data_IF_681799360346
#
_entry.id   IF_681799360346
#
_cell.length_a   1.000
_cell.length_b   1.000
_cell.length_c   1.000
_cell.angle_alpha   90.00
_cell.angle_beta   90.00
_cell.angle_gamma   90.00
#
_symmetry.space_group_name_H-M   'P 1'
#
loop_
_entity.id
_entity.type
_entity.pdbx_description
1 polymer ?
#
# COMPACT_ATOMS: atom_id res chain seq x y z
N UNK A 1 -9.82 -17.62 -13.50
CA UNK A 1 -8.85 -16.51 -12.37
C UNK A 1 -9.00 -14.90 -12.60
N UNK A 2 -9.26 -14.76 -11.07
CA UNK A 2 -9.41 -13.06 -11.09
C UNK A 2 -8.27 -12.42 -12.14
N UNK A 3 -8.51 -11.46 -12.65
CA UNK A 3 -7.30 -10.47 -13.29
C UNK A 3 -6.88 -9.51 -11.86
N UNK A 4 -5.29 -9.58 -11.78
CA UNK A 4 -5.11 -8.19 -10.68
C UNK A 4 -5.49 -7.11 -11.05
N UNK A 5 -5.38 -6.35 -10.09
CA UNK A 5 -6.27 -4.98 -10.55
C UNK A 5 -5.57 -3.83 -11.13
N UNK A 6 -4.16 -4.06 -10.87
CA UNK A 6 -3.39 -3.28 -11.69
C UNK A 6 -1.89 -3.73 -12.60
N UNK A 7 -2.93 -4.69 -13.44
CA UNK A 7 -2.11 -6.17 -13.99
C UNK A 7 -0.88 -4.70 -15.46
N UNK A 8 -1.08 -3.79 -15.69
CA UNK A 8 -0.35 -3.13 -16.55
C UNK A 8 0.85 -2.38 -16.14
N UNK A 9 1.30 -1.91 -14.73
CA UNK A 9 1.81 -1.52 -13.98
C UNK A 9 2.76 -2.73 -13.22
N UNK A 10 2.86 -4.15 -12.51
CA UNK A 10 2.78 -5.13 -11.95
C UNK A 10 4.33 -4.96 -12.80
N UNK A 11 5.33 -5.64 -12.47
CA UNK A 11 6.75 -6.60 -12.65
C UNK A 11 7.82 -5.46 -13.05
N UNK A 12 7.51 -4.30 -12.78
CA UNK A 12 8.70 -3.33 -13.01
C UNK A 12 9.70 -3.82 -12.10
N UNK A 13 11.12 -3.79 -12.89
CA UNK A 13 12.48 -4.48 -12.20
C UNK A 13 13.12 -2.71 -11.25
N UNK A 14 12.69 -1.71 -11.61
CA UNK A 14 13.31 -0.33 -11.31
C UNK A 14 11.97 0.26 -10.34
N UNK A 15 12.26 1.29 -9.88
CA UNK A 15 11.10 2.33 -9.68
C UNK A 15 10.61 3.47 -10.64
N UNK A 16 9.54 3.52 -11.20
CA UNK A 16 8.81 4.67 -12.12
C UNK A 16 7.44 4.73 -11.67
N UNK A 17 7.46 6.18 -12.25
CA UNK A 17 6.15 6.78 -12.11
C UNK A 17 5.18 6.17 -12.96
N UNK A 18 3.73 5.65 -12.12
CA UNK A 18 3.00 5.50 -13.08
C UNK A 18 1.78 5.44 -12.12
N UNK A 19 0.38 5.45 -13.28
CA UNK A 19 -1.28 5.67 -12.64
C UNK A 19 -1.31 4.44 -11.66
N UNK A 20 -1.71 4.19 -10.57
CA UNK A 20 -2.59 2.84 -10.28
C UNK A 20 -3.77 3.19 -9.33
N UNK A 21 -4.58 2.16 -9.13
CA UNK A 21 -5.86 2.08 -8.45
C UNK A 21 -5.55 1.05 -7.17
N UNK A 22 -6.11 1.52 -6.34
CA UNK A 22 -5.91 1.03 -4.72
C UNK A 22 -7.82 1.09 -4.41
N UNK A 23 -7.75 0.11 -3.63
CA UNK A 23 -9.09 -0.57 -2.95
C UNK A 23 -9.38 0.70 -2.05
N UNK A 24 -10.84 1.69 -2.13
CA UNK A 24 -11.14 2.60 -0.78
C UNK A 24 -12.29 1.73 -0.31
N UNK A 25 -12.82 2.22 0.98
CA UNK A 25 -14.12 2.28 1.61
C UNK A 25 -14.85 3.02 0.89
N UNK A 26 -14.46 3.83 -0.54
CA UNK A 26 -15.88 4.48 -1.28
C UNK A 26 -15.44 4.01 -2.53
N UNK A 27 -14.46 2.78 -3.05
CA UNK A 27 -14.33 2.35 -4.18
C UNK A 27 -13.41 2.13 -4.73
N UNK A 28 -13.05 2.40 -6.18
CA UNK A 28 -11.30 2.37 -6.50
C UNK A 28 -11.17 3.33 -7.03
N UNK A 29 -9.88 3.73 -6.57
CA UNK A 29 -9.23 5.32 -6.63
C UNK A 29 -7.93 5.19 -7.33
N UNK A 30 -8.03 5.73 -8.22
CA UNK A 30 -6.69 6.47 -8.85
C UNK A 30 -5.64 7.01 -8.62
N UNK A 31 -4.63 7.03 -8.12
CA UNK A 31 -3.80 7.22 -7.71
C UNK A 31 -2.31 7.42 -8.54
N UNK A 32 -1.26 8.51 -8.31
CA UNK A 32 -0.06 8.25 -9.20
C UNK A 32 1.22 8.20 -8.31
N UNK A 33 1.86 7.57 -8.66
CA UNK A 33 3.16 7.43 -6.92
C UNK A 33 4.24 6.31 -8.46
N UNK A 34 5.24 6.40 -7.33
CA UNK A 34 6.78 5.32 -7.84
C UNK A 34 5.82 3.72 -7.69
N UNK A 35 6.35 2.86 -8.26
CA UNK A 35 6.20 1.58 -8.69
C UNK A 35 7.38 0.71 -8.84
N UNK A 36 7.36 -0.43 -8.54
CA UNK A 36 7.72 -1.14 -8.59
C UNK A 36 7.75 -2.58 -8.10
N UNK A 37 8.10 -3.22 -8.74
CA UNK A 37 7.29 -4.89 -8.83
C UNK A 37 5.59 -5.15 -8.29
N UNK A 38 5.63 -5.55 -7.04
CA UNK A 38 4.26 -5.71 -6.35
C UNK A 38 3.51 -4.33 -6.00
N UNK A 39 4.86 -3.42 -5.88
CA UNK A 39 4.59 -2.04 -4.97
C UNK A 39 4.08 -0.90 -5.64
N UNK A 40 3.43 -0.16 -4.69
CA UNK A 40 3.13 1.32 -5.49
C UNK A 40 3.34 1.83 -3.94
N UNK A 41 3.83 3.09 -4.28
CA UNK A 41 4.18 4.14 -3.57
C UNK A 41 3.36 5.59 -3.35
N UNK A 42 2.97 6.11 -2.75
CA UNK A 42 1.83 8.00 -3.30
C UNK A 42 1.43 7.93 -2.03
N UNK A 43 1.83 9.84 -1.86
CA UNK A 43 1.57 10.39 -1.36
C UNK A 43 0.08 10.66 -0.93
N UNK A 44 -0.74 10.31 0.32
CA UNK A 44 -2.24 10.04 0.82
C UNK A 44 -2.35 12.07 0.91
N UNK A 45 -3.44 12.83 0.16
CA UNK A 45 -3.42 14.03 0.05
C UNK A 45 -4.47 14.33 1.47
N UNK A 46 -4.97 13.47 2.21
CA UNK A 46 -5.52 13.84 3.52
C UNK A 46 -4.40 14.08 4.55
N UNK A 47 -4.45 12.85 4.77
CA UNK A 47 -2.82 12.52 5.55
C UNK A 47 -1.13 13.30 5.73
N UNK A 48 -1.35 13.72 4.28
CA UNK A 48 0.00 14.10 3.43
C UNK A 48 1.13 13.00 3.76
N UNK A 49 1.07 11.44 4.43
CA UNK A 49 2.01 10.60 4.20
C UNK A 49 1.73 9.98 3.16
N UNK A 50 3.10 8.91 2.90
CA UNK A 50 3.45 8.43 1.89
C UNK A 50 2.81 6.59 2.32
N UNK A 51 2.25 6.57 1.75
CA UNK A 51 1.38 5.26 1.72
C UNK A 51 2.05 4.18 0.96
N UNK A 52 2.57 3.07 1.03
CA UNK A 52 2.98 1.40 0.82
C UNK A 52 1.33 0.81 0.25
N UNK A 53 2.11 -0.02 -1.04
CA UNK A 53 0.68 -0.50 -1.58
C UNK A 53 0.62 -1.81 -2.20
N UNK A 54 0.09 -2.59 -1.93
CA UNK A 54 0.14 -4.18 -3.27
C UNK A 54 -0.56 -4.07 -4.23
N UNK A 55 0.40 -3.85 -4.91
CA UNK A 55 -0.21 -3.52 -6.37
C UNK A 55 -1.23 -4.53 -6.84
N UNK A 56 -1.48 -5.99 -6.28
CA UNK A 56 -2.05 -6.74 -7.24
C UNK A 56 -3.53 -6.47 -6.47
N UNK A 57 -3.75 -6.01 -5.21
CA UNK A 57 -5.22 -5.85 -4.72
C UNK A 57 -5.29 -4.67 -4.18
N UNK A 58 -4.70 -3.92 -4.52
CA UNK A 58 -4.89 -2.17 -4.05
C UNK A 58 -4.72 -1.90 -2.81
N UNK A 59 -4.02 -3.16 -2.04
CA UNK A 59 -4.43 -2.97 0.02
C UNK A 59 -2.82 -1.98 0.37
N UNK A 60 -3.38 -1.55 1.28
CA UNK A 60 -2.35 -0.79 2.10
C UNK A 60 -1.48 -1.81 3.11
N UNK A 61 -0.36 -1.47 3.05
CA UNK A 61 0.64 -2.22 3.52
C UNK A 61 1.14 -1.33 4.78
N UNK A 62 0.95 0.07 4.56
CA UNK A 62 1.84 0.82 5.58
C UNK A 62 1.87 2.42 5.43
N UNK A 63 2.33 3.11 5.96
CA UNK A 63 2.37 4.48 5.81
C UNK A 63 3.28 5.02 6.65
N UNK A 64 4.08 5.83 6.28
CA UNK A 64 5.37 6.94 6.59
C UNK A 64 5.15 8.41 6.42
N UNK A 65 6.15 9.06 7.37
CA UNK A 65 6.43 10.49 7.24
C UNK A 65 6.95 11.12 5.25
N UNK A 66 7.88 10.04 5.13
CA UNK A 66 9.09 10.34 3.90
C UNK A 66 8.46 9.37 2.67
N UNK A 67 8.73 9.15 1.38
CA UNK A 67 8.84 8.79 0.17
C UNK A 67 9.85 7.55 0.56
N UNK A 68 11.18 8.31 1.15
CA UNK A 68 12.34 7.43 0.96
C UNK A 68 12.06 5.62 1.82
N UNK A 69 10.95 6.08 2.81
CA UNK A 69 11.06 5.31 4.17
C UNK A 69 10.35 4.15 3.18
N UNK A 70 8.86 3.99 2.94
CA UNK A 70 8.35 2.82 2.04
C UNK A 70 9.37 2.49 0.90
N UNK A 71 10.43 3.18 0.22
CA UNK A 71 10.96 3.01 -0.70
C UNK A 71 12.25 1.55 -0.58
N UNK A 72 12.92 2.28 0.92
CA UNK A 72 13.80 1.66 1.35
C UNK A 72 13.20 0.01 1.62
N UNK A 73 12.45 0.14 2.55
CA UNK A 73 11.55 -0.86 3.24
C UNK A 73 11.39 -2.01 2.17
N UNK A 74 10.26 -1.69 0.77
CA UNK A 74 10.50 -2.61 -0.03
C UNK A 74 11.77 -3.93 -0.37
N UNK A 75 13.04 -2.97 -0.38
CA UNK A 75 14.08 -4.12 -0.62
C UNK A 75 14.23 -5.08 0.89
N UNK A 76 13.78 -4.64 2.10
CA UNK A 76 13.67 -5.78 3.23
C UNK A 76 12.61 -6.39 3.20
N UNK A 77 11.17 -6.22 2.72
CA UNK A 77 10.03 -7.37 3.33
C UNK A 77 9.99 -8.15 1.81
N UNK A 78 10.57 -7.55 0.93
CA UNK A 78 10.18 -8.59 -0.92
C UNK A 78 10.60 -9.79 -0.69
N UNK A 79 11.46 -10.66 0.30
CA UNK A 79 11.90 -11.49 0.39
C UNK A 79 10.92 -12.25 1.77
N UNK A 80 10.07 -11.09 2.51
CA UNK A 80 9.85 -11.89 4.08
C UNK A 80 8.05 -12.13 3.12
N UNK A 81 7.47 -11.56 2.03
CA UNK A 81 6.25 -11.90 1.85
C UNK A 81 6.08 -12.86 0.78
N UNK A 82 5.37 -14.29 1.27
CA UNK A 82 5.17 -15.34 0.21
C UNK A 82 4.16 -14.38 -0.75
N UNK A 83 4.45 -14.14 -1.93
CA UNK A 83 3.54 -13.60 -3.11
C UNK A 83 2.73 -14.48 -3.44
N UNK A 84 2.63 -16.05 -3.46
CA UNK A 84 1.67 -16.77 -3.70
C UNK A 84 0.29 -16.44 -2.67
N UNK A 85 -0.06 -15.63 -2.17
CA UNK A 85 -0.99 -15.07 -1.42
C UNK A 85 -2.16 -13.94 -1.34
N UNK A 86 -2.78 -13.81 -2.29
CA UNK A 86 -3.77 -12.92 -1.08
C UNK A 86 -5.28 -13.60 -1.49
N UNK A 87 -5.74 -13.91 -1.03
CA UNK A 87 -7.34 -14.61 -0.91
C UNK A 87 -7.97 -13.50 -1.58
N UNK A 88 -9.00 -14.02 -2.15
CA UNK A 88 -10.23 -13.08 -3.13
C UNK A 88 -10.60 -11.76 -2.16
N UNK A 89 -10.20 -12.02 -1.04
CA UNK A 89 -10.60 -10.73 -0.59
C UNK A 89 -9.48 -9.44 -0.31
N UNK A 90 -8.40 -10.31 -0.56
CA UNK A 90 -7.23 -9.39 -0.57
C UNK A 90 -6.10 -9.20 0.33
N UNK A 91 -6.71 -9.73 1.67
CA UNK A 91 -5.98 -10.48 2.78
C UNK A 91 -4.93 -11.08 2.10
N UNK A 92 -3.21 -10.56 3.09
CA UNK A 92 -2.00 -11.10 3.24
C UNK A 92 -2.14 -12.51 4.18
N UNK A 93 -2.19 -13.80 3.83
CA UNK A 93 -2.55 -14.71 4.24
C UNK A 93 -0.71 -15.05 5.16
N UNK A 94 -0.26 -13.55 5.76
CA UNK A 94 0.90 -13.95 5.86
C UNK A 94 1.37 -14.05 8.07
N UNK A 95 2.57 -14.38 8.40
CA UNK A 95 2.50 -13.82 10.12
C UNK A 95 3.01 -12.36 9.84
N UNK A 96 2.10 -11.68 9.80
CA UNK A 96 2.08 -10.21 10.12
C UNK A 96 3.23 -9.49 10.86
N UNK A 97 3.49 -10.28 12.00
CA UNK A 97 4.50 -10.18 13.09
C UNK A 97 6.12 -9.60 12.19
N UNK A 98 6.58 -10.31 11.61
CA UNK A 98 7.85 -10.22 10.87
C UNK A 98 7.74 -9.10 10.09
N UNK A 99 6.76 -9.25 8.79
CA UNK A 99 6.41 -7.52 7.99
C UNK A 99 6.39 -6.39 8.69
N UNK A 100 5.73 -6.46 9.67
CA UNK A 100 5.24 -5.35 10.85
C UNK A 100 6.46 -4.77 11.06
N UNK A 101 7.32 -5.88 11.84
CA UNK A 101 8.99 -5.86 12.47
C UNK A 101 9.96 -4.90 11.72
N UNK A 102 9.55 -5.45 10.15
CA UNK A 102 11.02 -4.76 9.35
C UNK A 102 9.90 -3.38 8.61
N UNK A 103 9.29 -3.41 8.69
CA UNK A 103 8.51 -2.26 8.36
C UNK A 103 8.55 -1.37 9.37
N UNK A 104 8.41 -1.47 10.81
CA UNK A 104 8.55 -0.98 11.67
C UNK A 104 10.26 -0.10 11.80
N UNK A 105 11.09 -1.12 11.33
CA UNK A 105 12.76 -0.89 11.53
C UNK A 105 13.11 0.21 10.49
N UNK A 106 11.68 0.44 9.56
CA UNK A 106 11.77 1.82 8.32
C UNK A 106 10.71 2.89 8.81
N UNK A 107 11.06 3.12 10.01
CA UNK A 107 9.56 3.76 10.40
C UNK A 107 7.95 3.78 9.73
N UNK A 108 7.94 2.75 9.23
CA UNK A 108 6.76 2.20 8.39
C UNK A 108 5.51 2.46 9.59
N UNK A 109 4.72 2.63 9.89
CA UNK A 109 3.56 2.38 10.73
C UNK A 109 2.82 1.36 9.62
N UNK A 110 2.69 0.31 10.27
CA UNK A 110 2.19 -1.13 9.60
C UNK A 110 -0.14 -0.48 10.38
N UNK A 111 -0.86 -0.73 9.21
CA UNK A 111 -2.38 -0.70 9.94
C UNK A 111 -2.90 -1.82 10.98
N UNK A 112 -3.10 -1.37 12.18
CA UNK A 112 -3.52 -1.80 13.35
C UNK A 112 -4.55 -2.83 12.70
N UNK A 113 -5.22 -3.13 11.79
CA UNK A 113 -6.22 -3.62 11.16
C UNK A 113 -5.66 -4.02 9.35
N UNK A 114 -5.97 -5.08 9.36
CA UNK A 114 -5.28 -5.76 7.70
C UNK A 114 -6.36 -5.70 6.47
N UNK A 115 -7.67 -5.08 7.37
CA UNK A 115 -8.69 -4.74 6.28
C UNK A 115 -8.39 -3.30 6.50
N UNK A 116 -7.54 -2.74 6.86
CA UNK A 116 -7.33 -1.15 6.83
C UNK A 116 -7.66 -0.77 5.64
N UNK A 117 -9.08 -0.52 4.92
CA UNK A 117 -8.87 0.53 3.22
C UNK A 117 -8.26 2.00 3.79
N UNK A 118 -7.80 2.03 3.11
CA UNK A 118 -7.52 3.76 2.41
C UNK A 118 -8.69 4.52 2.26
N UNK A 119 -9.04 5.37 3.47
CA UNK A 119 -10.03 6.85 3.20
C UNK A 119 -10.14 7.07 2.39
N UNK A 120 -9.30 7.60 1.24
CA UNK A 120 -9.87 8.66 0.20
C UNK A 120 -9.26 10.31 0.45
N UNK A 121 -9.20 10.52 -0.57
CA UNK A 121 -8.11 11.91 -0.23
C UNK A 121 -9.06 13.60 0.07
N UNK A 122 -10.67 13.18 0.43
CA UNK A 122 -11.15 14.40 0.64
C UNK A 122 -11.97 14.29 1.99
N UNK A 123 -12.08 13.49 2.31
CA UNK A 123 -13.13 13.32 4.05
C UNK A 123 -12.31 13.28 5.41
N UNK A 124 -10.86 12.80 5.05
CA UNK A 124 -10.24 13.07 6.46
C UNK A 124 -10.07 14.22 7.14
N UNK A 125 -10.13 15.42 6.58
CA UNK A 125 -10.49 16.68 7.06
C UNK A 125 -12.34 16.60 7.35
N UNK A 126 -13.32 16.38 6.83
CA UNK A 126 -14.71 16.42 7.35
C UNK A 126 -14.81 15.53 8.35
N UNK A 127 -14.37 14.57 9.27
CA UNK A 127 -14.36 13.69 9.82
C UNK A 127 -13.75 14.29 10.88
N UNK A 128 -12.47 15.02 10.64
CA UNK A 128 -11.69 15.84 12.05
C UNK A 128 -12.50 17.20 12.46
N UNK A 129 -13.70 17.47 11.67
CA UNK A 129 -14.47 18.65 11.88
C UNK A 129 -15.67 18.63 12.58
N UNK A 130 -16.43 17.23 12.39
CA UNK A 130 -17.17 17.16 13.01
C UNK A 130 -17.51 16.28 14.07
N UNK A 131 -16.05 16.31 14.81
CA UNK A 131 -16.00 15.88 16.47
C UNK A 131 -15.02 16.64 16.79
#
# INVERSE_FOLDING_TARGET
>A
MANALNATVIGRDDWSTATFGIRTSQGLQNVTGSVRLWFGVHRDKATRRWVLTHLPTGAMIGDADTEGQPIRAVATIRSLIDWSFTDRDGLARQDQTMVHAALRSHGISAPDDPKRLWRGGDQGLQAERAA
#
